data_IF_720294600734
#
_entry.id   IF_720294600734
#
_cell.length_a   1.000
_cell.length_b   1.000
_cell.length_c   1.000
_cell.angle_alpha   90.00
_cell.angle_beta   90.00
_cell.angle_gamma   90.00
#
_symmetry.space_group_name_H-M   'P 1'
#
loop_
_entity.id
_entity.type
_entity.pdbx_description
1 polymer ?
#
# COMPACT_ATOMS: atom_id res chain seq x y z
N UNK A 1 0.79 98.03 -13.83
CA UNK A 1 1.01 97.00 -13.49
C UNK A 1 0.16 95.90 -12.57
N UNK A 2 -1.39 95.09 -12.85
CA UNK A 2 -1.84 94.14 -11.93
C UNK A 2 -1.07 93.26 -11.32
N UNK A 3 -1.10 93.14 -10.52
CA UNK A 3 -0.47 92.49 -9.44
C UNK A 3 -1.38 91.20 -9.55
N UNK A 4 -0.27 89.91 -9.58
CA UNK A 4 -0.97 88.47 -9.83
C UNK A 4 -1.49 88.11 -8.72
N UNK A 5 -2.45 87.92 -8.36
CA UNK A 5 -3.02 87.20 -7.16
C UNK A 5 -3.07 85.68 -7.23
N UNK A 6 -1.49 84.81 -6.81
CA UNK A 6 -1.79 83.54 -6.92
C UNK A 6 -2.75 82.33 -5.89
N UNK A 7 -2.96 83.71 -5.23
CA UNK A 7 -3.56 82.41 -4.39
C UNK A 7 -4.83 82.94 -3.56
N UNK A 8 -5.81 84.27 -4.23
CA UNK A 8 -7.02 84.14 -3.77
C UNK A 8 -8.28 82.97 -3.39
N UNK A 9 -7.47 82.16 -4.63
CA UNK A 9 -8.82 80.61 -4.60
C UNK A 9 -8.51 79.68 -3.93
N UNK A 10 -6.92 79.72 -2.57
CA UNK A 10 -6.41 78.73 -2.29
C UNK A 10 -7.43 78.62 -0.88
N UNK A 11 -8.08 78.23 -0.51
CA UNK A 11 -9.11 77.61 0.77
C UNK A 11 -8.08 77.67 1.72
N UNK A 12 -8.04 78.12 2.92
CA UNK A 12 -7.14 78.32 3.89
C UNK A 12 -7.33 76.94 4.70
N UNK A 13 -7.04 75.82 4.31
CA UNK A 13 -7.21 74.58 5.17
C UNK A 13 -6.94 74.32 6.37
N UNK A 14 -7.27 74.49 7.58
CA UNK A 14 -6.75 74.05 9.15
C UNK A 14 -7.41 72.88 9.42
N UNK A 15 -6.21 72.00 9.45
CA UNK A 15 -6.35 70.72 10.21
C UNK A 15 -7.21 70.82 11.67
N UNK A 16 -8.08 70.60 11.45
CA UNK A 16 -9.27 70.20 13.26
C UNK A 16 -8.65 68.91 13.14
N UNK A 17 -8.25 68.81 14.41
CA UNK A 17 -8.40 67.59 14.86
C UNK A 17 -9.20 67.06 15.68
N UNK A 18 -9.61 65.47 15.14
CA UNK A 18 -10.20 64.78 15.00
C UNK A 18 -11.90 64.68 15.60
N UNK A 19 -13.06 65.06 15.15
CA UNK A 19 -14.44 65.89 15.87
C UNK A 19 -15.01 64.48 15.41
N UNK A 20 -15.82 64.44 16.85
CA UNK A 20 -16.92 63.21 16.44
C UNK A 20 -18.24 63.52 15.76
N UNK A 21 -18.22 64.94 15.46
CA UNK A 21 -19.59 65.25 14.75
C UNK A 21 -19.25 64.80 13.04
N UNK A 22 -20.45 64.15 12.73
CA UNK A 22 -21.24 63.24 11.44
C UNK A 22 -20.16 64.25 10.37
N UNK A 23 -19.56 63.72 9.18
CA UNK A 23 -19.45 65.01 7.96
C UNK A 23 -20.07 65.39 7.34
N UNK A 24 -19.67 67.00 6.89
CA UNK A 24 -21.34 67.62 6.36
C UNK A 24 -21.52 66.74 4.62
N UNK A 25 -22.57 66.84 4.17
CA UNK A 25 -22.96 65.97 2.77
C UNK A 25 -21.60 66.60 1.71
N UNK A 26 -21.52 67.84 1.82
CA UNK A 26 -20.67 68.46 0.72
C UNK A 26 -19.25 68.52 0.84
N UNK A 27 -18.97 68.21 2.11
CA UNK A 27 -17.52 67.77 2.27
C UNK A 27 -17.23 65.95 2.20
N UNK A 28 -18.44 64.94 3.09
CA UNK A 28 -18.52 64.21 1.75
C UNK A 28 -18.74 63.49 0.57
N UNK A 29 -18.96 64.66 -0.08
CA UNK A 29 -19.20 64.56 -1.40
C UNK A 29 -17.48 64.78 -1.73
N UNK A 30 -17.02 65.24 -1.58
CA UNK A 30 -15.65 66.71 -1.78
C UNK A 30 -14.73 65.04 -1.54
N UNK A 31 -14.88 64.48 -0.62
CA UNK A 31 -13.88 63.61 -0.11
C UNK A 31 -14.24 61.93 -0.11
N UNK A 32 -15.51 61.76 -1.17
CA UNK A 32 -16.10 60.62 -1.69
C UNK A 32 -14.95 59.90 -2.97
N UNK A 33 -14.87 58.97 -2.92
CA UNK A 33 -13.57 58.60 -4.39
C UNK A 33 -14.72 58.45 -5.35
N UNK A 34 -13.99 59.36 -6.28
CA UNK A 34 -14.35 59.93 -7.48
C UNK A 34 -14.23 58.49 -8.24
N UNK A 35 -15.08 57.82 -9.26
CA UNK A 35 -14.74 56.56 -10.00
C UNK A 35 -16.20 55.48 -9.64
N UNK A 36 -16.01 54.02 -10.06
CA UNK A 36 -16.22 52.50 -10.14
C UNK A 36 -15.31 52.26 -9.09
N UNK A 37 -15.83 52.70 -7.10
CA UNK A 37 -14.87 51.98 -6.53
C UNK A 37 -15.67 50.96 -5.61
N UNK A 38 -15.23 50.10 -5.47
CA UNK A 38 -15.33 49.31 -4.56
C UNK A 38 -14.47 48.72 -3.46
N UNK A 39 -15.30 48.79 -2.27
CA UNK A 39 -14.18 48.49 -1.01
C UNK A 39 -13.97 46.95 -0.77
N UNK A 40 -12.80 46.11 -0.64
CA UNK A 40 -12.61 44.91 -0.26
C UNK A 40 -11.42 44.99 0.85
N UNK A 41 -12.15 44.28 1.47
CA UNK A 41 -11.76 44.49 2.73
C UNK A 41 -10.31 45.43 3.47
N UNK A 42 -11.31 46.86 3.74
CA UNK A 42 -11.30 48.50 3.84
C UNK A 42 -10.54 48.88 3.31
N UNK A 43 -9.88 48.16 2.08
CA UNK A 43 -8.73 49.07 0.76
C UNK A 43 -10.02 49.76 -0.48
N UNK A 44 -9.73 50.41 -0.82
CA UNK A 44 -10.52 51.07 -2.33
C UNK A 44 -9.59 50.67 -3.40
N UNK A 45 -10.74 49.75 -4.15
CA UNK A 45 -9.82 49.40 -5.56
C UNK A 45 -10.72 49.91 -6.29
N UNK A 46 -9.89 49.94 -7.32
CA UNK A 46 -10.46 50.52 -8.67
C UNK A 46 -10.18 49.80 -10.00
N UNK A 47 -11.12 49.62 -10.58
CA UNK A 47 -11.06 48.15 -11.52
C UNK A 47 -11.57 49.14 -12.75
N UNK A 48 -11.72 48.14 -13.96
CA UNK A 48 -12.71 48.58 -15.12
C UNK A 48 -13.71 47.28 -15.20
N UNK A 49 -15.18 47.82 -15.47
CA UNK A 49 -15.53 46.64 -15.17
C UNK A 49 -16.03 45.50 -16.18
N UNK A 50 -15.32 45.91 -17.26
CA UNK A 50 -15.00 44.64 -18.62
C UNK A 50 -13.68 43.96 -17.92
N UNK A 51 -12.86 44.77 -17.56
CA UNK A 51 -10.89 43.50 -17.20
C UNK A 51 -11.83 42.96 -16.12
N UNK A 52 -12.74 43.61 -15.20
CA UNK A 52 -12.95 42.39 -13.90
C UNK A 52 -14.22 41.33 -14.28
N UNK A 53 -15.07 41.73 -14.96
CA UNK A 53 -15.47 40.48 -15.61
C UNK A 53 -15.24 39.20 -15.96
N UNK A 54 -14.36 39.60 -16.71
CA UNK A 54 -13.06 38.50 -17.74
C UNK A 54 -12.07 37.91 -16.74
N UNK A 55 -11.31 39.05 -15.44
CA UNK A 55 -10.50 37.96 -14.80
C UNK A 55 -10.87 37.46 -13.35
N UNK A 56 -12.53 37.59 -12.78
CA UNK A 56 -12.77 36.84 -12.35
C UNK A 56 -13.59 35.72 -13.11
N UNK A 57 -14.21 35.82 -14.49
CA UNK A 57 -14.50 34.45 -14.93
C UNK A 57 -13.14 33.82 -14.96
N UNK A 58 -12.04 34.21 -15.68
CA UNK A 58 -10.88 33.14 -15.73
C UNK A 58 -10.08 32.67 -14.20
N UNK A 59 -10.26 33.63 -12.80
CA UNK A 59 -10.06 33.15 -11.67
C UNK A 59 -11.08 32.29 -11.30
N UNK A 60 -12.12 32.24 -11.36
CA UNK A 60 -13.14 31.10 -10.99
C UNK A 60 -13.05 29.56 -11.97
N UNK A 61 -12.99 29.97 -13.44
CA UNK A 61 -12.77 28.60 -13.92
C UNK A 61 -11.40 27.91 -13.15
N UNK A 62 -9.99 28.27 -13.24
CA UNK A 62 -9.29 27.81 -12.80
C UNK A 62 -9.23 27.56 -11.48
N UNK A 63 -9.54 28.43 -10.08
CA UNK A 63 -9.95 27.73 -9.17
C UNK A 63 -10.58 26.80 -8.77
N UNK A 64 -11.54 26.34 -9.96
CA UNK A 64 -12.77 25.54 -9.78
C UNK A 64 -12.44 23.90 -10.54
N UNK A 65 -11.19 24.06 -11.51
CA UNK A 65 -10.42 23.27 -12.23
C UNK A 65 -9.13 22.62 -11.03
N UNK A 66 -8.25 23.70 -10.64
CA UNK A 66 -7.68 23.42 -9.37
C UNK A 66 -8.32 22.48 -8.17
N UNK A 67 -9.19 22.72 -7.67
CA UNK A 67 -9.67 22.52 -6.41
C UNK A 67 -10.61 21.20 -7.01
N UNK A 68 -10.83 21.48 -8.38
CA UNK A 68 -11.96 19.73 -8.44
C UNK A 68 -10.90 18.66 -8.63
N UNK A 69 -9.46 19.25 -9.70
CA UNK A 69 -8.50 18.17 -9.44
C UNK A 69 -7.33 17.95 -8.02
N UNK A 70 -7.29 19.32 -7.02
CA UNK A 70 -6.89 18.32 -5.88
C UNK A 70 -8.02 17.69 -5.27
N UNK A 71 -9.23 18.08 -4.98
CA UNK A 71 -10.25 16.91 -4.47
C UNK A 71 -9.81 15.73 -5.22
N UNK A 72 -10.10 15.66 -6.48
CA UNK A 72 -9.57 13.85 -7.03
C UNK A 72 -8.29 13.32 -7.09
N UNK A 73 -7.29 14.13 -6.50
CA UNK A 73 -6.07 13.62 -6.48
C UNK A 73 -6.09 13.31 -4.84
N UNK A 74 -6.34 14.24 -4.02
CA UNK A 74 -6.31 13.61 -2.67
C UNK A 74 -7.23 12.01 -2.34
N UNK A 75 -8.25 12.19 -3.20
CA UNK A 75 -9.44 10.77 -2.92
C UNK A 75 -8.57 9.69 -3.30
N UNK A 76 -8.26 9.77 -4.80
CA UNK A 76 -7.23 9.04 -5.15
C UNK A 76 -5.74 8.39 -4.02
N UNK A 77 -4.86 9.63 -3.55
CA UNK A 77 -3.94 9.57 -2.59
C UNK A 77 -4.76 8.74 -1.16
N UNK A 78 -5.73 8.92 -0.88
CA UNK A 78 -6.41 8.29 0.38
C UNK A 78 -6.65 7.09 0.07
N UNK A 79 -7.38 6.66 -1.02
CA UNK A 79 -7.66 5.31 -1.57
C UNK A 79 -6.75 4.54 -1.97
N UNK A 80 -5.60 4.94 -2.45
CA UNK A 80 -4.28 3.91 -2.23
C UNK A 80 -3.90 3.92 -1.21
N UNK A 81 -3.59 4.49 -0.28
CA UNK A 81 -3.10 4.96 0.99
C UNK A 81 -4.06 3.65 2.00
N UNK A 82 -5.07 3.98 1.73
CA UNK A 82 -6.11 2.95 2.51
C UNK A 82 -5.91 1.72 1.87
N UNK A 83 -5.66 1.13 0.82
CA UNK A 83 -5.57 -0.01 0.78
C UNK A 83 -4.18 -0.56 0.85
N UNK A 84 -2.89 0.27 0.78
CA UNK A 84 -1.47 -0.38 1.40
C UNK A 84 -1.45 -0.34 2.43
N UNK A 85 -2.66 0.38 3.75
CA UNK A 85 -2.91 0.13 4.84
C UNK A 85 -3.27 -1.03 4.77
N UNK A 86 -4.32 -1.55 4.79
CA UNK A 86 -4.73 -2.95 4.60
C UNK A 86 -4.12 -3.96 4.30
N UNK A 87 -3.67 -4.08 3.26
CA UNK A 87 -2.30 -5.04 2.45
C UNK A 87 -1.17 -5.01 3.47
N UNK A 88 -0.72 -4.01 4.31
CA UNK A 88 0.50 -3.78 5.43
C UNK A 88 -0.22 -4.54 6.91
N UNK A 89 -1.53 -4.49 6.60
CA UNK A 89 -1.90 -5.14 8.24
C UNK A 89 -2.25 -6.95 8.29
N UNK A 90 -2.69 -6.97 6.79
CA UNK A 90 -2.71 -8.46 6.70
C UNK A 90 -1.74 -9.31 6.38
N UNK A 91 -0.29 -8.43 5.93
CA UNK A 91 0.97 -9.16 5.89
C UNK A 91 1.36 -9.10 7.44
N UNK A 92 1.24 -8.46 7.96
CA UNK A 92 1.25 -8.29 9.26
C UNK A 92 1.05 -9.56 9.96
N UNK A 93 0.06 -9.60 9.95
CA UNK A 93 -1.39 -10.23 10.29
C UNK A 93 -0.92 -11.96 10.36
N UNK A 94 -0.41 -12.17 9.14
CA UNK A 94 -0.04 -13.46 8.75
C UNK A 94 1.45 -13.39 9.48
N UNK A 95 2.01 -12.84 9.28
CA UNK A 95 3.59 -12.98 9.90
C UNK A 95 3.54 -12.95 11.56
N UNK A 96 3.96 -14.49 12.36
CA UNK A 96 3.19 -14.88 13.60
C UNK A 96 4.74 -14.42 14.36
N UNK A 97 6.24 -14.69 13.46
CA UNK A 97 7.53 -14.79 14.32
C UNK A 97 8.74 -13.73 13.36
N UNK A 98 9.69 -13.48 14.17
CA UNK A 98 10.50 -12.65 14.15
C UNK A 98 10.83 -12.50 12.54
N UNK A 99 10.94 -11.78 12.13
CA UNK A 99 11.18 -11.57 10.38
C UNK A 99 12.72 -11.57 10.17
N UNK A 100 13.68 -10.79 11.13
CA UNK A 100 14.86 -10.61 10.56
C UNK A 100 15.84 -11.86 10.81
N UNK A 101 15.83 -12.34 12.03
CA UNK A 101 16.64 -13.26 11.97
C UNK A 101 15.92 -14.77 10.36
N UNK A 102 14.55 -14.66 10.92
CA UNK A 102 13.97 -15.91 10.52
C UNK A 102 14.67 -15.63 8.74
N UNK A 103 14.16 -14.24 7.95
CA UNK A 103 14.42 -14.20 6.47
C UNK A 103 15.76 -14.23 6.30
N UNK A 104 16.75 -13.98 7.02
CA UNK A 104 18.44 -14.29 6.43
C UNK A 104 18.37 -15.82 6.69
N UNK A 105 17.95 -17.07 7.41
CA UNK A 105 18.23 -17.92 7.26
C UNK A 105 17.72 -18.64 5.98
N UNK A 106 16.33 -18.37 5.87
CA UNK A 106 15.83 -18.43 4.78
C UNK A 106 16.55 -18.18 3.02
N UNK A 107 17.35 -17.16 3.33
CA UNK A 107 17.59 -16.98 2.18
C UNK A 107 18.90 -17.45 1.89
N UNK A 108 19.89 -17.96 3.18
CA UNK A 108 20.78 -18.27 3.05
C UNK A 108 20.60 -19.83 2.65
N UNK A 109 19.72 -20.36 2.97
CA UNK A 109 19.28 -21.80 3.22
C UNK A 109 19.19 -21.43 1.11
N UNK A 110 18.38 -20.96 0.64
CA UNK A 110 18.01 -20.58 -0.81
C UNK A 110 18.83 -20.25 -1.58
N UNK A 111 19.71 -19.42 -1.24
CA UNK A 111 21.83 -19.60 -1.61
C UNK A 111 22.29 -21.09 -1.29
N UNK A 112 22.34 -21.35 -0.68
CA UNK A 112 23.05 -22.62 -0.32
C UNK A 112 22.30 -23.63 -1.61
N UNK A 113 21.00 -23.81 -1.72
CA UNK A 113 20.77 -24.74 -2.72
C UNK A 113 21.11 -23.91 -4.61
N UNK A 114 20.95 -22.99 -4.17
CA UNK A 114 21.81 -22.49 -5.47
C UNK A 114 23.01 -22.74 -6.10
N UNK A 115 23.85 -23.03 -4.91
CA UNK A 115 25.12 -23.27 -5.09
C UNK A 115 25.53 -24.54 -5.56
N UNK A 116 24.37 -25.69 -4.58
CA UNK A 116 24.55 -27.24 -4.85
C UNK A 116 23.87 -27.56 -6.29
N UNK A 117 23.67 -26.84 -6.62
CA UNK A 117 22.55 -27.07 -8.19
C UNK A 117 23.20 -26.27 -9.29
N UNK A 118 24.58 -25.74 -9.00
CA UNK A 118 25.41 -24.26 -10.47
C UNK A 118 25.68 -25.11 -11.09
N UNK A 119 26.13 -26.53 -11.01
CA UNK A 119 26.64 -27.14 -12.82
C UNK A 119 24.99 -28.26 -12.86
N UNK A 120 23.84 -27.97 -13.08
CA UNK A 120 22.60 -28.74 -13.41
C UNK A 120 22.13 -27.82 -14.77
N UNK A 121 21.04 -28.36 -15.12
CA UNK A 121 19.64 -27.81 -15.95
C UNK A 121 19.26 -26.64 -15.62
N UNK A 122 18.85 -25.53 -16.63
CA UNK A 122 17.95 -24.34 -16.06
C UNK A 122 17.26 -24.70 -15.31
N UNK A 123 15.67 -25.50 -15.74
CA UNK A 123 14.84 -25.74 -14.56
C UNK A 123 15.37 -26.31 -13.53
N UNK A 124 15.89 -27.14 -12.74
CA UNK A 124 16.45 -27.13 -11.51
C UNK A 124 17.46 -26.11 -11.12
N UNK A 125 18.38 -25.48 -11.40
CA UNK A 125 19.19 -24.28 -11.28
C UNK A 125 17.75 -22.87 -10.56
N UNK A 126 16.92 -23.01 -11.22
CA UNK A 126 15.25 -21.92 -10.70
C UNK A 126 14.70 -22.74 -9.32
N UNK A 127 14.88 -24.01 -9.60
CA UNK A 127 13.48 -25.04 -8.78
C UNK A 127 14.15 -24.97 -7.28
N UNK A 128 15.43 -25.59 -7.29
CA UNK A 128 15.98 -25.79 -6.35
C UNK A 128 16.32 -24.82 -5.20
N UNK A 129 16.58 -23.74 -5.36
CA UNK A 129 16.77 -22.38 -4.46
C UNK A 129 15.55 -21.89 -3.93
N UNK A 130 14.31 -22.26 -4.64
CA UNK A 130 12.85 -22.22 -4.14
C UNK A 130 12.27 -23.24 -3.13
N UNK A 131 12.79 -24.06 -3.53
CA UNK A 131 12.17 -25.18 -2.75
C UNK A 131 13.05 -25.48 -1.16
N UNK A 132 14.27 -24.72 -1.19
CA UNK A 132 15.36 -25.49 -0.13
C UNK A 132 14.59 -23.81 0.37
N UNK A 133 14.27 -22.81 -0.07
CA UNK A 133 14.03 -21.34 0.37
C UNK A 133 12.91 -21.78 1.48
N UNK A 134 11.60 -22.57 0.33
CA UNK A 134 9.93 -22.92 1.00
C UNK A 134 10.19 -23.96 2.53
N UNK A 135 11.28 -24.70 1.94
CA UNK A 135 11.98 -25.66 3.24
C UNK A 135 11.95 -25.14 4.59
N UNK A 136 13.38 -23.97 4.19
CA UNK A 136 13.73 -22.99 5.58
C UNK A 136 12.60 -22.32 5.55
N UNK A 137 11.60 -21.98 5.43
CA UNK A 137 10.16 -21.46 6.12
C UNK A 137 9.72 -21.69 7.04
N UNK A 138 9.16 -23.15 6.49
CA UNK A 138 8.79 -24.52 7.54
C UNK A 138 9.69 -24.70 9.10
N UNK A 139 10.93 -25.10 8.61
CA UNK A 139 12.29 -25.18 9.38
C UNK A 139 11.83 -24.09 10.50
N UNK A 140 12.11 -22.59 10.02
CA UNK A 140 13.06 -21.57 10.79
C UNK A 140 11.21 -20.44 11.17
N UNK A 141 10.57 -20.81 10.44
CA UNK A 141 9.05 -19.44 10.95
C UNK A 141 7.67 -20.87 10.78
N UNK A 142 7.85 -21.77 11.45
CA UNK A 142 6.30 -22.83 11.18
C UNK A 142 5.26 -22.42 11.71
N UNK A 143 5.27 -21.55 12.19
CA UNK A 143 3.89 -20.74 12.72
C UNK A 143 3.60 -19.70 12.07
N UNK A 144 4.56 -19.60 10.62
CA UNK A 144 4.12 -18.16 9.69
C UNK A 144 3.64 -18.62 8.85
N UNK A 145 4.30 -20.26 8.40
CA UNK A 145 4.06 -21.18 7.66
C UNK A 145 2.52 -21.59 7.33
N UNK A 146 2.28 -21.84 8.68
CA UNK A 146 0.92 -22.57 8.92
C UNK A 146 0.04 -21.73 8.67
N UNK A 147 -0.09 -20.25 9.02
CA UNK A 147 -0.72 -19.25 8.83
C UNK A 147 -1.09 -18.66 7.53
N UNK A 148 0.12 -18.52 6.67
CA UNK A 148 -0.03 -18.63 4.84
C UNK A 148 -0.83 -19.74 4.46
N UNK A 149 -0.49 -21.36 5.10
CA UNK A 149 -0.92 -21.94 4.67
C UNK A 149 -3.15 -22.08 4.74
N UNK A 150 -3.16 -21.45 5.96
CA UNK A 150 -4.40 -21.10 6.38
C UNK A 150 -5.38 -20.44 5.71
N UNK A 151 -4.38 -19.29 5.41
CA UNK A 151 -5.20 -18.11 4.57
C UNK A 151 -5.37 -18.43 3.14
N UNK A 152 -4.17 -19.09 2.88
CA UNK A 152 -4.12 -19.70 0.86
C UNK A 152 -5.28 -20.49 0.98
N UNK A 153 -5.96 -21.32 2.01
CA UNK A 153 -7.13 -22.47 2.02
C UNK A 153 -8.63 -21.80 2.28
N UNK A 154 -8.52 -20.75 2.88
CA UNK A 154 -9.54 -19.51 2.94
C UNK A 154 -9.82 -18.93 2.11
N UNK A 155 -8.73 -18.40 0.97
CA UNK A 155 -8.97 -17.69 -0.52
C UNK A 155 -8.98 -18.56 -1.60
N UNK A 156 -8.78 -19.81 -1.22
CA UNK A 156 -9.06 -21.02 -2.56
C UNK A 156 -10.98 -21.13 -2.13
N UNK A 157 -11.22 -21.59 -1.24
CA UNK A 157 -12.66 -21.56 -1.03
C UNK A 157 -13.75 -20.68 -1.44
N UNK A 158 -12.77 -19.28 -1.28
CA UNK A 158 -14.01 -18.38 -1.10
C UNK A 158 -14.05 -18.25 -2.88
N UNK A 159 -13.06 -17.91 -3.52
CA UNK A 159 -12.68 -17.77 -5.18
C UNK A 159 -12.48 -19.05 -6.39
N UNK A 160 -12.20 -19.92 -5.42
CA UNK A 160 -11.97 -21.24 -6.40
C UNK A 160 -11.97 -22.30 -5.52
N UNK A 161 -13.23 -23.06 -5.43
CA UNK A 161 -13.53 -24.08 -4.64
C UNK A 161 -13.38 -25.19 -5.48
N UNK A 162 -13.50 -25.23 -6.52
CA UNK A 162 -13.07 -26.63 -7.13
C UNK A 162 -11.48 -27.13 -7.34
N UNK A 163 -11.08 -25.95 -7.22
CA UNK A 163 -8.84 -26.75 -6.93
C UNK A 163 -8.94 -26.89 -5.22
N UNK A 164 -9.87 -25.89 -4.76
CA UNK A 164 -9.88 -26.05 -3.05
C UNK A 164 -10.06 -27.91 -2.97
N UNK A 165 -11.21 -28.65 -3.84
CA UNK A 165 -11.67 -29.52 -3.29
C UNK A 165 -10.39 -30.99 -4.15
N UNK A 166 -10.20 -30.59 -5.02
CA UNK A 166 -8.93 -31.05 -5.70
C UNK A 166 -7.98 -31.33 -4.69
N UNK A 167 -7.47 -30.31 -4.33
CA UNK A 167 -6.27 -30.18 -3.50
C UNK A 167 -6.59 -31.01 -2.42
N UNK A 168 -7.50 -31.23 -1.14
CA UNK A 168 -8.14 -31.84 -0.73
C UNK A 168 -7.67 -33.51 -0.70
N UNK A 169 -8.66 -33.61 -1.82
CA UNK A 169 -8.39 -34.90 -2.72
C UNK A 169 -7.05 -35.71 -3.11
N UNK A 170 -6.26 -34.74 -3.58
CA UNK A 170 -4.30 -34.84 -3.53
C UNK A 170 -3.99 -35.17 -2.09
N UNK A 171 -4.16 -33.98 -0.98
CA UNK A 171 -3.51 -34.59 0.26
C UNK A 171 -4.07 -36.05 0.81
N UNK A 172 -5.39 -36.49 0.81
CA UNK A 172 -5.52 -37.48 0.93
C UNK A 172 -4.87 -38.86 0.68
N UNK A 173 -5.00 -38.92 -0.85
CA UNK A 173 -4.43 -39.99 -1.86
C UNK A 173 -2.93 -39.59 -1.54
N UNK A 174 -2.40 -38.38 -0.96
CA UNK A 174 -0.72 -38.29 -0.21
C UNK A 174 -0.44 -39.64 0.86
N UNK A 175 -1.24 -38.86 1.88
CA UNK A 175 -1.51 -39.29 3.31
C UNK A 175 -1.74 -40.97 2.92
N UNK A 176 -2.54 -41.91 2.08
CA UNK A 176 -2.84 -42.96 2.28
C UNK A 176 -1.84 -43.53 1.50
N UNK A 177 -0.77 -42.91 0.27
CA UNK A 177 0.54 -43.35 -0.08
C UNK A 177 1.43 -43.44 0.75
N UNK A 178 1.65 -42.50 1.95
CA UNK A 178 2.68 -42.63 2.94
C UNK A 178 1.95 -44.13 3.72
N UNK A 179 0.59 -44.22 4.38
CA UNK A 179 0.16 -45.30 4.50
C UNK A 179 0.52 -46.62 4.52
N UNK A 180 0.83 -46.97 3.06
CA UNK A 180 0.90 -47.82 2.42
C UNK A 180 2.58 -48.41 2.03
N UNK A 181 3.10 -47.16 1.53
CA UNK A 181 4.51 -47.46 1.82
C UNK A 181 4.87 -47.63 3.27
N UNK A 182 4.77 -47.13 4.24
CA UNK A 182 4.96 -47.37 5.99
C UNK A 182 4.52 -48.52 6.05
N UNK A 183 4.03 -49.66 5.61
CA UNK A 183 3.21 -50.84 5.40
C UNK A 183 3.86 -51.82 4.62
N UNK A 184 4.59 -51.54 3.42
CA UNK A 184 5.09 -52.33 2.54
C UNK A 184 6.78 -52.08 2.95
N UNK A 185 6.89 -50.89 3.83
CA UNK A 185 8.63 -51.29 4.59
C UNK A 185 8.69 -52.64 5.86
N UNK A 186 7.18 -52.35 6.66
CA UNK A 186 7.30 -53.13 7.80
C UNK A 186 6.78 -54.69 7.33
N UNK A 187 6.14 -55.03 6.30
CA UNK A 187 6.08 -56.21 5.44
C UNK A 187 7.18 -56.65 4.27
N UNK A 188 8.16 -55.89 4.02
CA UNK A 188 9.49 -56.47 3.63
C UNK A 188 10.16 -56.78 5.04
N UNK A 189 10.08 -56.02 5.88
CA UNK A 189 11.25 -56.27 7.34
C UNK A 189 10.67 -57.68 7.86
N UNK A 190 8.95 -58.13 7.82
CA UNK A 190 8.38 -58.92 8.20
C UNK A 190 8.84 -60.53 7.49
N UNK A 191 8.84 -60.13 6.11
CA UNK A 191 9.27 -61.02 5.25
C UNK A 191 10.86 -61.66 4.89
N UNK A 192 11.79 -60.46 5.10
CA UNK A 192 13.55 -60.88 5.50
C UNK A 192 13.31 -61.43 6.59
N UNK A 193 12.88 -61.29 7.93
CA UNK A 193 12.61 -62.23 8.91
C UNK A 193 12.26 -63.76 8.70
N UNK A 194 11.28 -63.66 7.94
CA UNK A 194 10.79 -64.79 7.76
C UNK A 194 12.10 -65.69 6.81
N UNK A 195 12.41 -65.36 5.79
CA UNK A 195 13.22 -65.84 4.41
C UNK A 195 14.67 -66.38 5.60
N UNK A 196 14.45 -65.59 6.61
CA UNK A 196 16.02 -65.93 7.62
C UNK A 196 15.75 -66.97 8.20
N UNK A 197 14.67 -66.58 9.00
CA UNK A 197 13.86 -68.49 10.18
C UNK A 197 13.82 -69.51 8.66
N UNK A 198 12.88 -69.10 7.90
CA UNK A 198 13.20 -70.48 6.82
C UNK A 198 14.16 -71.13 6.35
N UNK A 199 14.98 -70.29 6.14
CA UNK A 199 16.62 -70.76 5.56
C UNK A 199 17.14 -71.18 6.91
N UNK A 200 16.96 -71.10 8.35
CA UNK A 200 17.64 -71.43 9.43
C UNK A 200 16.83 -73.03 9.25
N UNK A 201 15.72 -73.05 9.41
CA UNK A 201 15.24 -74.54 9.64
C UNK A 201 15.02 -74.99 8.32
N UNK A 202 15.56 -75.17 7.02
CA UNK A 202 16.11 -75.90 6.33
C UNK A 202 17.21 -76.69 6.58
N UNK A 203 18.20 -75.47 6.77
CA UNK A 203 19.50 -76.01 7.09
C UNK A 203 19.55 -76.98 8.29
N UNK A 204 18.98 -76.51 9.31
CA UNK A 204 18.90 -77.48 10.62
C UNK A 204 18.29 -79.41 10.62
N UNK A 205 17.09 -78.70 9.04
CA UNK A 205 16.70 -79.99 8.68
C UNK A 205 17.61 -81.09 7.69
N UNK A 206 18.47 -80.52 7.14
CA UNK A 206 19.64 -81.11 6.09
C UNK A 206 21.30 -81.84 6.80
N UNK A 207 20.78 -81.17 8.44
CA UNK A 207 22.14 -81.50 9.06
C UNK A 207 21.89 -82.46 10.21
N UNK A 208 20.31 -82.81 10.40
CA UNK A 208 20.19 -84.31 11.40
C UNK A 208 20.09 -85.38 10.04
#
# INVERSE_FOLDING_TARGET
MTKRSFYEDDDYIVNKPGTTTPITPSLAQKESVHGDVTFVDGMVIRTTPLLEKYANAVRHFVHDKVSLWGAELATQQSAARNEWRIVRREVTDVIREPVLPGLIYVLTASLTGSILVRRSNVLVRFVTPLAFGIGAVWWVMPRTFEAVGRRYGELEREYAPDVYVKRVELGKDVEEFKKSVEQGVEDVKTSVLRGVHDLRKTIKEQWE
#
